data_IF_574708554483
#
_entry.id   IF_574708554483
#
_cell.length_a   1.000
_cell.length_b   1.000
_cell.length_c   1.000
_cell.angle_alpha   90.00
_cell.angle_beta   90.00
_cell.angle_gamma   90.00
#
_symmetry.space_group_name_H-M   'P 1'
#
loop_
_entity.id
_entity.type
_entity.pdbx_description
1 polymer ?
#
# COMPACT_ATOMS: atom_id res chain seq x y z
N UNK A 1 4.68 -22.72 7.51
CA UNK A 1 4.91 -22.07 6.41
C UNK A 1 4.00 -21.11 5.98
N UNK A 2 3.95 -19.65 6.11
CA UNK A 2 3.17 -18.84 6.57
C UNK A 2 2.36 -18.51 5.16
N UNK A 3 1.23 -17.96 5.21
CA UNK A 3 0.40 -17.48 4.23
C UNK A 3 0.36 -16.20 3.79
N UNK A 4 0.94 -16.04 2.53
CA UNK A 4 1.60 -14.45 2.05
C UNK A 4 0.34 -13.84 1.72
N UNK A 5 -0.85 -14.50 1.14
CA UNK A 5 -2.00 -13.82 0.32
C UNK A 5 -2.73 -13.36 1.88
N UNK A 6 -2.45 -14.17 2.99
CA UNK A 6 -3.76 -13.73 3.70
C UNK A 6 -2.92 -12.91 4.49
N UNK A 7 -1.51 -12.57 4.66
CA UNK A 7 -0.76 -11.35 5.51
C UNK A 7 -0.83 -10.45 4.68
N UNK A 8 -0.76 -10.32 3.69
CA UNK A 8 -1.01 -9.21 2.44
C UNK A 8 -2.67 -8.69 2.81
N UNK A 9 -3.63 -9.11 2.84
CA UNK A 9 -4.90 -8.98 2.99
C UNK A 9 -5.22 -8.25 4.36
N UNK A 10 -4.25 -9.24 5.46
CA UNK A 10 -4.16 -8.25 6.85
C UNK A 10 -3.61 -6.81 6.66
N UNK A 11 -2.14 -6.50 5.94
CA UNK A 11 -1.81 -5.07 6.03
C UNK A 11 -2.21 -4.34 5.35
N UNK A 12 -3.15 -4.88 4.02
CA UNK A 12 -4.15 -3.88 3.40
C UNK A 12 -5.31 -3.34 4.48
N UNK A 13 -5.88 -4.19 5.13
CA UNK A 13 -6.89 -3.53 6.19
C UNK A 13 -6.51 -3.02 7.32
N UNK A 14 -5.78 -3.51 7.99
CA UNK A 14 -5.03 -2.46 8.82
C UNK A 14 -4.58 -0.95 8.34
N UNK A 15 -3.75 -0.74 7.34
CA UNK A 15 -3.35 0.23 6.45
C UNK A 15 -4.53 0.96 6.22
N UNK A 16 -5.60 0.09 5.70
CA UNK A 16 -7.17 1.27 5.31
C UNK A 16 -7.66 2.11 6.79
N UNK A 17 -7.29 1.11 8.06
CA UNK A 17 -8.29 1.19 9.25
C UNK A 17 -7.04 2.61 9.70
N UNK A 18 -5.71 2.46 9.73
CA UNK A 18 -5.29 3.62 10.22
C UNK A 18 -5.21 4.96 9.00
N UNK A 19 -5.33 4.89 7.98
CA UNK A 19 -5.19 6.27 7.39
C UNK A 19 -6.79 6.77 7.66
N UNK A 20 -8.05 5.92 7.75
CA UNK A 20 -9.28 6.06 8.12
C UNK A 20 -9.13 7.19 9.28
N UNK A 21 -8.03 7.42 10.14
CA UNK A 21 -7.98 8.23 11.59
C UNK A 21 -7.15 9.57 10.70
N UNK A 22 -6.80 9.43 9.86
CA UNK A 22 -6.04 11.10 8.90
C UNK A 22 -7.38 11.87 8.91
N UNK A 23 -6.93 13.35 8.96
CA UNK A 23 -7.64 14.19 8.61
C UNK A 23 -7.06 15.01 7.61
N UNK A 24 -8.09 15.61 7.17
CA UNK A 24 -7.45 16.92 5.38
C UNK A 24 -5.59 16.67 5.55
N UNK A 25 -5.33 17.95 6.82
CA UNK A 25 -3.97 18.23 6.82
C UNK A 25 -2.89 17.34 6.85
N UNK A 26 -3.48 16.03 7.35
CA UNK A 26 -2.41 15.00 7.53
C UNK A 26 -1.83 14.71 6.33
N UNK A 27 -2.70 14.88 5.03
CA UNK A 27 -2.22 14.20 3.88
C UNK A 27 -0.63 15.07 3.27
N UNK A 28 -0.97 15.63 3.63
CA UNK A 28 0.23 16.67 3.31
C UNK A 28 1.58 16.91 4.48
N UNK A 29 1.67 16.00 5.78
CA UNK A 29 2.42 15.84 6.74
C UNK A 29 3.54 14.83 6.60
N UNK A 30 5.02 15.16 6.16
CA UNK A 30 6.03 14.55 5.88
C UNK A 30 5.62 12.90 6.61
N UNK A 31 6.45 11.89 5.87
CA UNK A 31 6.93 11.00 6.67
C UNK A 31 8.07 10.45 7.06
N UNK A 32 8.26 9.53 7.82
CA UNK A 32 10.03 9.02 7.79
C UNK A 32 10.54 8.77 6.32
N UNK A 33 9.37 8.31 5.23
CA UNK A 33 10.11 7.98 3.87
C UNK A 33 10.67 9.43 3.04
N UNK A 34 11.81 9.81 3.30
CA UNK A 34 12.32 11.09 3.22
C UNK A 34 11.87 11.65 1.80
N UNK A 35 11.29 12.88 2.52
CA UNK A 35 10.49 13.13 1.17
C UNK A 35 9.16 13.13 0.30
N UNK A 36 8.39 12.25 1.56
CA UNK A 36 7.13 11.82 1.11
C UNK A 36 6.43 12.20 2.23
N UNK A 37 4.89 12.73 1.79
CA UNK A 37 4.07 13.19 2.51
C UNK A 37 3.24 11.61 2.10
N UNK A 38 2.11 11.79 3.87
CA UNK A 38 1.43 11.11 3.74
C UNK A 38 0.46 10.06 2.16
N UNK A 39 0.35 11.23 1.81
CA UNK A 39 -0.45 11.34 0.53
C UNK A 39 0.49 10.18 -0.66
N UNK A 40 1.74 10.75 -0.86
CA UNK A 40 2.36 10.08 -1.73
C UNK A 40 2.91 8.47 -1.27
N UNK A 41 3.30 8.04 0.38
CA UNK A 41 3.57 6.98 1.13
C UNK A 41 2.22 5.85 0.78
N UNK A 42 0.70 6.51 0.99
CA UNK A 42 -0.27 5.81 0.81
C UNK A 42 -0.50 5.18 -0.55
N UNK A 43 -0.26 6.37 -1.52
CA UNK A 43 -0.57 6.16 -3.05
C UNK A 43 0.32 5.33 -3.56
N UNK A 44 1.96 5.16 -2.94
CA UNK A 44 2.83 4.10 -2.82
C UNK A 44 2.57 2.50 -2.80
N UNK A 45 1.78 2.31 -1.26
CA UNK A 45 1.88 1.34 -0.40
C UNK A 45 0.48 0.98 -1.26
N UNK A 46 -0.63 1.42 -2.05
CA UNK A 46 -1.40 1.07 -2.75
C UNK A 46 -0.75 0.19 -3.97
N UNK A 47 -0.17 0.56 -4.61
CA UNK A 47 0.42 0.50 -6.06
C UNK A 47 1.23 -0.96 -5.54
N UNK A 48 1.80 -1.13 -4.55
CA UNK A 48 2.61 -2.25 -4.02
C UNK A 48 1.84 -3.27 -3.74
N UNK A 49 0.66 -2.76 -3.04
CA UNK A 49 -0.89 -4.24 -2.49
C UNK A 49 -0.85 -4.68 -3.85
N UNK A 50 -1.56 -3.98 -5.20
CA UNK A 50 -1.93 -4.01 -6.47
C UNK A 50 -0.89 -5.12 -6.88
N UNK A 51 0.17 -4.81 -6.91
CA UNK A 51 1.54 -5.54 -7.74
C UNK A 51 1.54 -6.83 -6.47
N UNK A 52 1.49 -6.57 -5.68
CA UNK A 52 1.25 -8.56 -5.26
C UNK A 52 -0.43 -9.02 -5.33
N UNK A 53 -1.11 -8.52 -5.27
CA UNK A 53 -2.22 -9.33 -5.65
C UNK A 53 -2.00 -9.64 -7.02
N UNK A 54 -1.63 -8.52 -8.14
CA UNK A 54 -1.54 -9.43 -9.69
C UNK A 54 -0.36 -10.43 -9.93
N UNK A 55 0.57 -10.42 -9.07
CA UNK A 55 1.71 -11.63 -8.59
C UNK A 55 0.64 -12.90 -7.96
N UNK A 56 0.09 -12.49 -7.21
CA UNK A 56 -0.32 -13.81 -6.46
C UNK A 56 -1.75 -14.74 -7.40
N UNK A 57 -1.76 -13.99 -8.55
CA UNK A 57 -2.73 -14.28 -10.00
C UNK A 57 -2.08 -14.95 -11.01
N UNK A 58 -0.82 -14.86 -10.69
CA UNK A 58 0.34 -14.86 -12.04
C UNK A 58 0.64 -13.98 -12.95
N UNK A 59 0.28 -12.89 -12.52
CA UNK A 59 0.29 -11.70 -13.26
C UNK A 59 1.36 -10.76 -12.83
N UNK A 60 2.04 -11.04 -12.10
CA UNK A 60 3.51 -10.01 -11.44
C UNK A 60 4.59 -9.31 -12.30
N UNK A 61 4.74 -9.81 -13.79
CA UNK A 61 5.71 -9.27 -14.66
C UNK A 61 4.98 -7.89 -15.27
N UNK A 62 3.63 -7.63 -15.23
CA UNK A 62 3.10 -6.62 -16.19
C UNK A 62 3.19 -5.46 -14.95
N UNK A 63 4.12 -4.62 -15.30
CA UNK A 63 4.90 -3.32 -14.81
C UNK A 63 3.45 -2.10 -14.54
N UNK A 64 2.58 -2.64 -15.49
CA UNK A 64 1.28 -1.29 -15.00
C UNK A 64 0.63 -1.79 -13.54
N UNK A 65 0.67 -3.12 -13.56
CA UNK A 65 0.01 -3.70 -11.89
C UNK A 65 0.99 -2.63 -10.76
N UNK A 66 2.37 -2.15 -10.89
CA UNK A 66 3.01 -1.89 -9.85
C UNK A 66 3.21 0.06 -9.76
N UNK A 67 2.30 0.40 -10.55
CA UNK A 67 1.86 1.90 -10.85
C UNK A 67 0.41 2.16 -10.30
#
# INVERSE_FOLDING_TARGET
MTDRIALDRLAVQESVRLLDLARADDWERDTPCTGWTLRRLAAHMTAQHRGFAAAARGEGNELARWR
#
